data_IF_823519931328
#
_entry.id   IF_823519931328
#
_cell.length_a   1.000
_cell.length_b   1.000
_cell.length_c   1.000
_cell.angle_alpha   90.00
_cell.angle_beta   90.00
_cell.angle_gamma   90.00
#
_symmetry.space_group_name_H-M   'P 1'
#
loop_
_entity.id
_entity.type
_entity.pdbx_description
1 polymer ?
#
# COMPACT_ATOMS: atom_id res chain seq x y z
N UNK A 1 8.44 13.04 2.35
CA UNK A 1 8.23 14.42 1.63
C UNK A 1 6.85 15.09 2.76
N UNK A 2 6.07 14.18 2.97
CA UNK A 2 4.69 14.54 3.75
C UNK A 2 5.43 14.22 5.69
N UNK A 3 6.10 13.89 6.17
CA UNK A 3 6.85 13.65 7.05
C UNK A 3 7.55 14.69 7.42
N UNK A 4 8.47 15.10 6.10
CA UNK A 4 9.50 16.83 6.54
C UNK A 4 8.27 17.88 6.67
N UNK A 5 6.95 17.72 6.28
CA UNK A 5 6.14 19.10 5.82
C UNK A 5 6.17 19.40 4.36
N UNK A 6 7.18 18.96 3.69
CA UNK A 6 7.24 19.64 2.47
C UNK A 6 6.18 19.61 1.31
N UNK A 7 5.37 18.54 1.46
CA UNK A 7 3.73 18.42 1.10
C UNK A 7 2.89 18.85 2.09
N UNK A 8 1.85 19.51 2.04
CA UNK A 8 0.60 20.05 2.92
C UNK A 8 -0.17 18.60 3.38
N UNK A 9 0.02 18.64 4.44
CA UNK A 9 -0.82 17.50 5.03
C UNK A 9 -2.52 17.01 4.52
N UNK A 10 -3.35 18.22 4.51
CA UNK A 10 -4.27 18.63 3.66
C UNK A 10 -4.69 18.10 2.29
N UNK A 11 -3.36 17.96 1.76
CA UNK A 11 -3.60 17.14 0.50
C UNK A 11 -3.30 15.86 0.66
N UNK A 12 -2.70 15.13 1.44
CA UNK A 12 -2.98 13.60 1.68
C UNK A 12 -4.41 12.75 1.98
N UNK A 13 -4.34 11.59 2.15
CA UNK A 13 -5.13 10.85 2.39
C UNK A 13 -6.82 11.64 1.44
N UNK A 14 -6.99 12.26 0.77
CA UNK A 14 -8.20 12.78 -0.17
C UNK A 14 -8.53 14.21 1.24
N UNK A 15 -7.44 15.06 1.73
CA UNK A 15 -7.52 15.56 2.38
C UNK A 15 -8.52 15.91 3.44
N UNK A 16 -8.77 14.04 3.94
CA UNK A 16 -9.37 13.89 5.46
C UNK A 16 -8.90 13.95 6.80
N UNK A 17 -7.64 14.11 6.81
CA UNK A 17 -6.21 14.48 7.48
C UNK A 17 -6.66 16.14 8.54
N UNK A 18 -7.28 16.02 9.78
CA UNK A 18 -7.35 17.04 10.70
C UNK A 18 -6.57 17.65 11.21
N UNK A 19 -5.38 16.55 11.57
CA UNK A 19 -4.23 17.11 12.77
C UNK A 19 -3.01 16.94 11.92
N UNK A 20 -1.64 17.49 12.58
CA UNK A 20 -0.24 16.31 12.15
C UNK A 20 -0.50 15.35 12.99
N UNK A 21 -0.89 15.31 14.20
CA UNK A 21 -0.99 13.71 15.15
C UNK A 21 -1.35 12.84 14.11
N UNK A 22 -2.45 13.22 13.48
CA UNK A 22 -3.25 12.05 12.78
C UNK A 22 -2.68 11.56 11.47
N UNK A 23 -1.59 12.67 10.69
CA UNK A 23 -1.22 12.27 10.17
C UNK A 23 0.18 11.50 10.09
N UNK A 24 0.92 11.68 11.72
CA UNK A 24 2.66 11.15 11.67
C UNK A 24 1.53 9.50 12.34
N UNK A 25 0.16 8.99 12.69
CA UNK A 25 -0.42 7.97 12.95
C UNK A 25 -0.42 7.07 11.47
N UNK A 26 -0.73 7.75 10.58
CA UNK A 26 -1.23 7.23 8.97
C UNK A 26 0.05 7.01 8.43
N UNK A 27 0.96 7.89 8.89
CA UNK A 27 2.34 7.48 8.05
C UNK A 27 3.03 6.47 8.50
N UNK A 28 3.41 6.41 10.21
CA UNK A 28 3.60 4.99 10.83
C UNK A 28 3.01 3.90 10.34
N UNK A 29 2.01 4.04 10.21
CA UNK A 29 0.88 2.84 9.50
C UNK A 29 1.27 2.23 8.65
N UNK A 30 0.96 3.23 7.32
CA UNK A 30 1.91 3.43 6.01
C UNK A 30 3.55 2.71 5.81
N UNK A 31 4.28 3.15 6.58
CA UNK A 31 5.47 2.86 6.62
C UNK A 31 5.85 1.17 6.89
N UNK A 32 5.05 0.94 8.43
CA UNK A 32 4.39 -0.78 8.89
C UNK A 32 4.45 -1.48 7.63
N UNK A 33 3.37 -0.86 6.90
CA UNK A 33 2.43 -1.85 5.72
C UNK A 33 3.53 -1.88 4.56
N UNK A 34 4.38 -1.19 4.31
CA UNK A 34 5.25 -0.73 3.09
C UNK A 34 6.56 -1.76 3.68
N UNK A 35 7.14 -2.23 4.79
CA UNK A 35 8.04 -2.60 5.36
C UNK A 35 7.51 -4.29 5.46
N UNK A 36 6.80 -4.28 6.02
CA UNK A 36 5.83 -5.87 5.58
C UNK A 36 5.63 -6.37 4.13
N UNK A 37 5.00 -5.46 3.59
CA UNK A 37 5.23 -5.77 2.30
C UNK A 37 6.67 -6.16 1.49
N UNK A 38 7.36 -5.35 1.87
CA UNK A 38 8.68 -5.48 1.38
C UNK A 38 9.15 -7.15 1.90
N UNK A 39 9.47 -7.02 3.11
CA UNK A 39 9.67 -8.29 3.82
C UNK A 39 9.26 -9.64 3.36
N UNK A 40 8.06 -9.44 3.01
CA UNK A 40 7.35 -10.89 2.15
C UNK A 40 7.90 -10.68 0.71
N UNK A 41 7.88 -10.07 -0.04
CA UNK A 41 8.55 -9.76 -1.38
C UNK A 41 10.01 -10.24 -1.43
N UNK A 42 10.79 -10.15 -0.41
CA UNK A 42 12.18 -10.46 -0.53
C UNK A 42 12.28 -11.87 0.34
N UNK A 43 11.08 -12.29 1.20
CA UNK A 43 11.03 -13.95 1.05
C UNK A 43 10.62 -14.41 -0.23
N UNK A 44 10.27 -14.20 -0.95
CA UNK A 44 9.56 -15.03 -2.01
C UNK A 44 10.39 -14.75 -3.13
N UNK A 45 11.30 -13.65 -2.88
CA UNK A 45 12.39 -13.77 -4.11
C UNK A 45 13.43 -14.31 -3.43
N UNK A 46 13.66 -14.84 -2.33
CA UNK A 46 14.89 -15.36 -1.83
C UNK A 46 15.74 -14.59 -1.62
N UNK A 47 16.04 -13.38 -0.99
CA UNK A 47 16.96 -12.49 -1.03
C UNK A 47 17.01 -12.23 0.81
N UNK A 48 16.21 -12.85 0.96
CA UNK A 48 16.45 -13.44 2.46
C UNK A 48 15.74 -14.62 3.23
N UNK A 49 15.86 -15.36 3.99
CA UNK A 49 15.65 -16.37 5.23
C UNK A 49 14.38 -16.51 5.06
N UNK A 50 13.26 -17.61 4.33
CA UNK A 50 12.08 -17.63 4.67
C UNK A 50 11.78 -17.75 5.86
N UNK A 51 10.60 -16.92 6.95
CA UNK A 51 10.65 -17.38 7.72
C UNK A 51 9.26 -18.14 7.26
N UNK A 52 8.19 -17.57 6.47
CA UNK A 52 6.90 -17.87 6.10
C UNK A 52 7.17 -19.55 5.22
N UNK A 53 6.04 -19.86 5.62
CA UNK A 53 6.48 -21.46 4.59
C UNK A 53 6.09 -20.62 2.73
N UNK A 54 6.20 -21.66 1.93
CA UNK A 54 5.83 -20.74 0.58
C UNK A 54 4.42 -20.14 -0.04
N UNK A 55 3.53 -21.20 0.88
CA UNK A 55 2.14 -21.50 0.95
C UNK A 55 1.20 -20.20 1.32
N UNK A 56 1.75 -20.07 2.84
CA UNK A 56 1.57 -18.56 4.00
C UNK A 56 2.13 -17.40 2.74
N UNK A 57 3.31 -17.09 2.56
CA UNK A 57 3.74 -16.37 1.07
C UNK A 57 2.38 -15.84 0.11
N UNK A 58 2.28 -16.92 -0.30
CA UNK A 58 1.08 -16.50 -1.37
C UNK A 58 0.08 -16.30 -1.20
N UNK A 59 -0.49 -16.66 -0.04
CA UNK A 59 -1.43 -16.33 0.81
C UNK A 59 -1.48 -15.05 1.00
N UNK A 60 -0.30 -14.32 1.75
CA UNK A 60 -0.27 -13.11 2.12
C UNK A 60 -0.28 -11.99 0.49
N UNK A 61 0.28 -12.22 -0.44
CA UNK A 61 0.07 -11.91 -1.17
C UNK A 61 -1.05 -11.71 -2.13
N UNK A 62 -1.69 -12.59 -2.30
CA UNK A 62 -3.36 -12.82 -2.46
C UNK A 62 -4.10 -11.76 -2.03
N UNK A 63 -4.01 -11.43 -0.68
CA UNK A 63 -4.61 -10.82 0.58
C UNK A 63 -4.09 -9.55 -0.04
N UNK A 64 -3.07 -9.20 0.02
CA UNK A 64 -2.07 -7.84 -0.91
C UNK A 64 -3.14 -7.32 -1.98
N UNK A 65 -3.25 -8.56 -2.77
CA UNK A 65 -3.43 -8.51 -4.23
C UNK A 65 -5.25 -7.62 -4.54
N UNK A 66 -5.87 -8.70 -3.26
CA UNK A 66 -7.80 -8.23 -2.92
C UNK A 66 -7.34 -6.69 -2.49
N UNK A 67 -6.60 -6.47 -1.16
CA UNK A 67 -6.54 -5.12 -0.81
C UNK A 67 -6.55 -4.04 -1.76
N UNK A 68 -5.31 -4.30 -2.64
CA UNK A 68 -5.16 -3.29 -3.54
C UNK A 68 -6.28 -3.28 -4.90
N UNK A 69 -7.08 -4.32 -5.22
CA UNK A 69 -8.24 -4.12 -6.48
C UNK A 69 -9.41 -3.24 -5.60
N UNK A 70 -9.56 -3.83 -4.40
CA UNK A 70 -10.70 -2.90 -3.01
C UNK A 70 -10.10 -0.77 -3.12
N UNK A 71 -8.69 -0.84 -3.24
CA UNK A 71 -8.15 0.25 -3.05
C UNK A 71 -8.52 0.85 -4.69
N UNK A 72 -8.72 0.17 -5.80
CA UNK A 72 -8.58 0.91 -6.89
C UNK A 72 -10.21 1.17 -7.11
N UNK A 73 -10.73 0.29 -6.78
CA UNK A 73 -12.54 0.76 -6.89
C UNK A 73 -12.44 2.04 -5.42
N UNK A 74 -11.94 2.20 -4.57
CA UNK A 74 -11.82 3.39 -3.62
C UNK A 74 -11.60 4.30 -4.81
N UNK A 75 -10.22 4.64 -5.22
CA UNK A 75 -9.20 5.70 -5.80
C UNK A 75 -10.10 6.32 -7.23
N UNK A 76 -11.04 5.21 -7.89
CA UNK A 76 -12.00 5.53 -8.96
C UNK A 76 -13.47 6.23 -8.66
N UNK A 77 -13.27 5.91 -7.69
CA UNK A 77 -14.95 6.64 -7.07
C UNK A 77 -14.74 7.91 -6.14
N UNK A 78 -13.33 8.08 -5.86
CA UNK A 78 -12.56 9.46 -5.00
C UNK A 78 -12.67 10.73 -5.94
N UNK A 79 -13.07 12.07 -5.29
CA UNK A 79 -13.76 12.84 -6.14
C UNK A 79 -12.46 13.89 -6.42
N UNK A 80 -11.12 13.64 -5.76
CA UNK A 80 -10.24 14.35 -6.69
C UNK A 80 -9.47 13.95 -7.33
N UNK A 81 -8.41 14.53 -8.27
CA UNK A 81 -7.83 14.07 -9.54
C UNK A 81 -6.52 13.12 -9.18
N UNK A 82 -5.83 13.72 -7.49
CA UNK A 82 -5.10 13.06 -7.05
C UNK A 82 -5.43 11.29 -7.06
N UNK A 83 -6.20 11.47 -5.79
CA UNK A 83 -6.78 10.23 -5.84
C UNK A 83 -7.23 9.14 -6.83
N UNK A 84 -8.18 9.36 -8.29
CA UNK A 84 -8.29 9.16 -9.27
C UNK A 84 -7.13 8.39 -10.34
N UNK A 85 -5.82 9.37 -10.18
CA UNK A 85 -3.94 8.71 -10.28
C UNK A 85 -3.70 7.75 -9.56
N UNK A 86 -3.93 7.66 -7.90
CA UNK A 86 -3.49 6.83 -7.36
C UNK A 86 -4.35 5.33 -7.72
N UNK A 87 -5.78 4.94 -8.30
CA UNK A 87 -6.06 4.40 -9.00
C UNK A 87 -5.39 3.36 -9.87
N UNK A 88 -4.32 4.25 -10.74
CA UNK A 88 -3.54 3.96 -11.15
C UNK A 88 -2.42 2.79 -11.09
N UNK A 89 -1.72 3.44 -9.94
CA UNK A 89 -0.93 2.82 -9.26
C UNK A 89 -1.40 1.93 -8.46
N UNK A 90 -2.50 1.53 -7.73
CA UNK A 90 -2.96 0.49 -7.01
C UNK A 90 -3.62 -0.57 -7.67
N UNK A 91 -4.02 -0.44 -9.19
CA UNK A 91 -4.44 -1.19 -9.98
C UNK A 91 -3.20 -2.24 -10.64
N UNK A 92 -2.00 -1.50 -10.87
CA UNK A 92 -0.77 -1.81 -11.33
C UNK A 92 -0.35 -3.12 -10.06
N UNK A 93 0.05 -2.46 -8.43
CA UNK A 93 0.14 -3.34 -7.54
C UNK A 93 -0.95 -4.58 -7.46
N UNK A 94 -2.58 -4.26 -7.82
CA UNK A 94 -3.07 -5.88 -7.89
C UNK A 94 -2.80 -6.61 -8.64
N UNK A 95 -2.25 -6.16 -9.93
CA UNK A 95 -1.85 -7.16 -10.64
C UNK A 95 -0.65 -8.37 -10.61
N UNK A 96 0.51 -6.55 -10.38
CA UNK A 96 1.23 -7.81 -9.88
C UNK A 96 1.41 -8.87 -8.82
N UNK A 97 0.95 -8.13 -7.63
CA UNK A 97 0.98 -9.24 -6.08
C UNK A 97 -0.25 -9.85 -6.54
N UNK A 98 -1.19 -10.26 -7.28
CA UNK A 98 -2.10 -11.25 -7.95
C UNK A 98 -0.89 -12.55 -8.82
N UNK A 99 -0.06 -11.77 -9.75
CA UNK A 99 1.18 -12.41 -10.09
C UNK A 99 2.12 -13.21 -9.74
N UNK A 100 2.25 -12.75 -8.26
CA UNK A 100 3.06 -12.74 -7.55
C UNK A 100 2.76 -14.03 -6.34
N UNK A 101 1.36 -13.89 -6.40
CA UNK A 101 0.60 -14.91 -5.74
C UNK A 101 0.53 -16.94 -6.12
N UNK A 102 0.80 -16.24 -7.88
CA UNK A 102 0.75 -17.94 -8.42
C UNK A 102 1.80 -18.88 -7.72
#
# INVERSE_FOLDING_TARGET
MVLFQIIPYNLVWGGKIKSVNEMYILEGVALTIMLFIGTILSMKSRLVKPIFTAKTIKRILLVFAVFFILNTIGNLLAETIIEKYQAIVTLYLAIVFYKSSK
#
